data_IF_806403817436
#
_entry.id   IF_806403817436
#
_cell.length_a   1.000
_cell.length_b   1.000
_cell.length_c   1.000
_cell.angle_alpha   90.00
_cell.angle_beta   90.00
_cell.angle_gamma   90.00
#
_symmetry.space_group_name_H-M   'P 1'
#
loop_
_entity.id
_entity.type
_entity.pdbx_description
1 polymer ?
#
# COMPACT_ATOMS: atom_id res chain seq x y z
N UNK A 1 -3.15 -27.84 -1.63
CA UNK A 1 -4.31 -26.43 -1.08
C UNK A 1 -3.43 -25.62 -1.42
N UNK A 2 -4.04 -24.90 -2.46
CA UNK A 2 -3.32 -23.05 -3.06
C UNK A 2 -4.43 -22.38 -1.64
N UNK A 3 -3.63 -21.93 -0.47
CA UNK A 3 -4.10 -21.32 0.55
C UNK A 3 -4.26 -20.12 -0.25
N UNK A 4 -5.65 -19.21 -0.51
CA UNK A 4 -5.66 -18.06 -1.27
C UNK A 4 -5.11 -16.88 -0.35
N UNK A 5 -4.56 -16.16 -0.38
CA UNK A 5 -3.81 -14.68 0.16
C UNK A 5 -4.87 -13.55 0.13
N UNK A 6 -5.28 -13.49 -0.79
CA UNK A 6 -6.38 -12.18 -0.55
C UNK A 6 -7.79 -13.05 0.36
N UNK A 7 -8.67 -12.20 1.38
CA UNK A 7 -9.52 -12.04 1.91
C UNK A 7 -10.33 -10.76 0.74
N UNK A 8 -11.97 -10.64 1.41
CA UNK A 8 -12.72 -9.71 1.24
C UNK A 8 -12.34 -8.16 0.93
N UNK A 9 -11.44 -7.82 1.84
CA UNK A 9 -10.53 -6.63 2.44
C UNK A 9 -8.78 -6.77 2.47
N UNK A 10 -8.10 -7.19 1.70
CA UNK A 10 -6.96 -7.30 1.82
C UNK A 10 -6.38 -8.75 2.32
N UNK A 11 -5.13 -8.65 2.39
CA UNK A 11 -4.58 -9.82 2.50
C UNK A 11 -4.28 -9.08 4.58
N UNK A 12 -4.47 -10.47 5.38
CA UNK A 12 -4.67 -10.35 6.46
C UNK A 12 -4.00 -11.44 7.79
N UNK A 13 -3.32 -11.05 8.92
CA UNK A 13 -3.07 -12.64 9.53
C UNK A 13 -2.28 -11.95 10.90
N UNK A 14 -1.55 -12.65 11.83
CA UNK A 14 -0.91 -12.39 12.52
C UNK A 14 0.67 -12.44 11.91
N UNK A 15 1.21 -10.71 12.47
CA UNK A 15 2.22 -10.30 12.21
C UNK A 15 3.59 -11.51 12.04
N UNK A 16 4.42 -11.71 11.48
CA UNK A 16 5.57 -12.47 11.46
C UNK A 16 5.34 -13.58 11.40
N UNK A 17 3.66 -14.20 10.96
CA UNK A 17 3.14 -15.57 10.86
C UNK A 17 2.84 -15.43 9.52
N UNK A 18 2.99 -16.59 8.33
CA UNK A 18 1.89 -16.44 7.05
C UNK A 18 0.76 -16.24 6.98
N UNK A 19 0.20 -15.30 6.48
CA UNK A 19 0.88 -14.89 4.97
C UNK A 19 1.52 -13.41 5.49
N UNK A 20 1.37 -13.00 6.75
CA UNK A 20 2.05 -11.53 7.04
C UNK A 20 3.33 -11.69 7.35
N UNK A 21 4.72 -12.15 6.76
CA UNK A 21 5.44 -12.43 6.99
C UNK A 21 6.59 -11.31 6.17
N UNK A 22 7.74 -10.92 6.72
CA UNK A 22 8.72 -9.80 5.90
C UNK A 22 8.39 -10.40 3.97
N UNK A 23 8.90 -11.54 4.07
CA UNK A 23 9.38 -12.31 2.69
C UNK A 23 8.23 -12.41 1.53
N UNK A 24 6.92 -12.99 2.20
CA UNK A 24 5.91 -12.44 1.79
C UNK A 24 5.54 -11.23 1.20
N UNK A 25 5.62 -10.13 1.99
CA UNK A 25 5.15 -8.93 2.06
C UNK A 25 6.50 -8.12 0.95
N UNK A 26 7.93 -8.66 0.68
CA UNK A 26 8.91 -8.30 0.24
C UNK A 26 7.91 -8.95 -1.84
N UNK A 27 7.81 -9.62 -1.87
CA UNK A 27 7.20 -10.51 -2.67
C UNK A 27 5.89 -9.80 -3.44
N UNK A 28 4.79 -9.53 -2.39
CA UNK A 28 3.40 -9.12 -3.08
C UNK A 28 4.06 -7.48 -3.22
N UNK A 29 5.06 -6.89 -3.06
CA UNK A 29 5.79 -5.63 -3.63
C UNK A 29 6.00 -6.17 -5.06
N UNK A 30 6.83 -7.16 -5.49
CA UNK A 30 7.64 -7.41 -6.56
C UNK A 30 6.31 -7.75 -7.71
N UNK A 31 5.32 -8.52 -7.01
CA UNK A 31 4.36 -8.77 -7.79
C UNK A 31 3.59 -7.52 -8.10
N UNK A 32 3.15 -6.57 -7.05
CA UNK A 32 2.50 -5.61 -7.52
C UNK A 32 3.02 -4.51 -8.93
N UNK A 33 4.53 -4.69 -8.81
CA UNK A 33 5.18 -3.87 -9.71
C UNK A 33 4.56 -4.44 -10.74
N UNK A 34 5.03 -5.68 -11.06
CA UNK A 34 4.79 -6.41 -12.56
C UNK A 34 3.57 -6.44 -12.91
N UNK A 35 2.21 -6.28 -11.65
CA UNK A 35 1.13 -6.52 -12.83
C UNK A 35 0.71 -5.20 -13.14
N UNK A 36 1.36 -4.24 -12.21
CA UNK A 36 0.83 -2.66 -12.64
C UNK A 36 1.65 -2.42 -14.01
N UNK A 37 2.90 -2.88 -14.29
CA UNK A 37 3.36 -2.54 -15.73
C UNK A 37 2.57 -3.38 -16.73
N UNK A 38 2.35 -4.45 -16.30
CA UNK A 38 1.70 -5.13 -17.40
C UNK A 38 0.20 -4.46 -17.88
N UNK A 39 -0.73 -4.21 -16.87
CA UNK A 39 -1.61 -3.09 -17.39
C UNK A 39 -1.47 -2.27 -17.84
N UNK A 40 -0.38 -1.68 -18.47
CA UNK A 40 -0.18 0.06 -19.16
C UNK A 40 -0.23 0.72 -18.08
N UNK A 41 -0.45 0.74 -16.65
CA UNK A 41 -0.38 1.70 -15.98
C UNK A 41 0.97 2.35 -16.39
N UNK A 42 0.90 4.17 -16.59
CA UNK A 42 2.28 4.79 -16.84
C UNK A 42 2.25 5.32 -15.66
N UNK A 43 2.30 4.54 -14.83
CA UNK A 43 2.72 5.09 -13.55
C UNK A 43 3.32 4.61 -12.37
N UNK A 44 4.59 4.55 -12.31
CA UNK A 44 5.85 4.13 -11.70
C UNK A 44 5.69 4.40 -10.22
N UNK A 45 4.96 5.03 -9.60
CA UNK A 45 5.13 5.49 -8.23
C UNK A 45 3.58 4.74 -7.68
N UNK A 46 3.91 4.08 -6.12
CA UNK A 46 3.25 3.45 -4.86
C UNK A 46 3.32 4.50 -3.83
N UNK A 47 2.16 4.87 -3.44
CA UNK A 47 2.51 4.88 -1.83
C UNK A 47 2.14 4.13 -0.96
N UNK A 48 2.75 4.26 -0.08
CA UNK A 48 2.31 2.92 1.26
C UNK A 48 2.33 4.22 2.35
N UNK A 49 1.36 4.13 3.12
CA UNK A 49 0.90 4.33 4.37
C UNK A 49 0.68 3.35 5.84
N UNK A 50 0.37 3.34 7.13
CA UNK A 50 0.69 2.32 7.78
C UNK A 50 -0.62 3.12 8.94
N UNK A 51 -0.94 2.19 9.74
CA UNK A 51 -1.63 2.42 11.11
C UNK A 51 -0.59 2.44 12.16
N UNK A 52 -0.68 2.43 13.58
CA UNK A 52 -0.12 2.38 14.41
C UNK A 52 0.76 1.24 15.06
N UNK A 53 0.40 0.14 14.78
CA UNK A 53 1.21 -0.95 14.71
C UNK A 53 2.19 -1.24 14.84
N UNK A 54 3.02 -1.35 15.63
CA UNK A 54 4.45 -1.95 15.77
C UNK A 54 5.32 -2.83 14.60
N UNK A 55 4.43 -3.74 13.92
CA UNK A 55 4.63 -4.32 12.62
C UNK A 55 4.68 -3.67 11.56
N UNK A 56 4.34 -2.54 11.30
CA UNK A 56 3.92 -1.79 10.25
C UNK A 56 5.57 -1.21 10.10
N UNK A 57 6.50 -1.00 10.51
CA UNK A 57 8.15 -0.95 10.43
C UNK A 57 8.62 -2.13 10.16
N UNK A 58 7.97 -3.27 10.14
CA UNK A 58 8.78 -4.50 9.55
C UNK A 58 8.04 -4.50 7.94
N UNK A 59 7.00 -4.29 7.93
CA UNK A 59 6.33 -4.56 6.41
C UNK A 59 5.99 -4.08 6.20
N UNK A 60 6.29 -2.35 6.05
CA UNK A 60 6.79 -1.43 5.46
C UNK A 60 8.18 -1.29 4.47
N UNK A 61 8.81 -1.60 5.66
CA UNK A 61 10.72 -2.13 5.06
C UNK A 61 10.51 -2.81 4.05
N UNK A 62 9.99 -4.05 4.26
CA UNK A 62 9.85 -5.10 3.10
C UNK A 62 9.18 -4.94 1.46
N UNK A 63 7.94 -4.16 2.09
CA UNK A 63 7.48 -3.97 0.57
C UNK A 63 7.95 -2.71 0.17
N UNK A 64 8.59 -2.45 0.58
CA UNK A 64 9.69 -1.04 -0.02
C UNK A 64 10.61 -1.79 -1.08
N UNK A 65 11.44 -2.44 -0.43
CA UNK A 65 12.20 -3.15 -1.01
C UNK A 65 11.61 -3.83 -1.77
N UNK A 66 10.96 -4.70 -2.03
CA UNK A 66 10.27 -5.37 -3.21
C UNK A 66 9.56 -4.44 -4.12
N UNK A 67 9.38 -3.19 -4.18
CA UNK A 67 8.81 -2.19 -4.45
C UNK A 67 9.85 -1.59 -5.68
N UNK A 68 11.03 -1.43 -5.19
CA UNK A 68 11.88 -0.33 -5.44
C UNK A 68 13.18 -1.24 -6.31
N UNK A 69 13.23 -2.56 -5.77
CA UNK A 69 13.86 -3.30 -6.25
C UNK A 69 13.11 -3.72 -7.60
N UNK A 70 12.15 -3.66 -8.14
CA UNK A 70 10.98 -3.85 -9.25
C UNK A 70 10.74 -2.27 -9.78
N UNK A 71 11.86 -1.53 -9.57
CA UNK A 71 11.90 -0.09 -10.18
C UNK A 71 10.40 0.59 -10.14
N UNK A 72 9.94 0.55 -8.86
CA UNK A 72 9.17 1.55 -8.32
C UNK A 72 9.13 2.35 -7.81
N UNK A 73 9.02 3.67 -7.59
CA UNK A 73 9.10 4.75 -6.91
C UNK A 73 8.30 4.57 -5.80
N UNK A 74 8.68 5.00 -4.36
CA UNK A 74 8.14 4.41 -3.25
C UNK A 74 7.43 5.76 -2.54
N UNK A 75 6.52 6.36 -2.06
CA UNK A 75 6.07 7.59 -1.38
C UNK A 75 5.81 6.56 0.34
N UNK A 76 6.43 7.10 0.93
CA UNK A 76 6.33 6.59 2.45
C UNK A 76 5.56 8.05 2.93
N UNK A 77 4.22 7.65 3.79
CA UNK A 77 3.59 8.83 3.90
C UNK A 77 3.53 8.29 5.89
N UNK A 78 3.76 7.29 6.39
CA UNK A 78 3.93 7.27 7.47
C UNK A 78 2.65 6.86 8.00
N UNK A 79 2.16 7.03 9.49
CA UNK A 79 0.91 6.50 10.03
C UNK A 79 0.06 7.64 9.37
N UNK A 80 -1.34 7.27 9.21
CA UNK A 80 -2.31 7.72 8.50
C UNK A 80 -3.42 7.18 8.08
N UNK A 81 -4.82 7.66 8.35
CA UNK A 81 -6.17 6.88 8.09
C UNK A 81 -6.33 6.07 7.08
N UNK A 82 -6.50 5.20 6.36
CA UNK A 82 -6.98 4.16 5.47
C UNK A 82 -7.36 4.92 4.15
N UNK A 83 -8.51 6.14 4.74
CA UNK A 83 -9.01 6.78 3.71
C UNK A 83 -7.98 7.87 3.10
N UNK A 84 -7.05 8.47 3.72
CA UNK A 84 -6.23 9.32 3.40
C UNK A 84 -5.07 8.38 2.20
N UNK A 85 -4.78 7.25 2.76
CA UNK A 85 -3.61 6.71 1.48
C UNK A 85 -4.55 6.20 0.19
N UNK A 86 -5.84 6.16 0.41
CA UNK A 86 -6.76 6.40 -0.77
C UNK A 86 -6.90 7.67 -1.77
N UNK A 87 -7.05 8.46 -1.03
CA UNK A 87 -7.08 9.79 -1.50
C UNK A 87 -5.69 10.23 -2.26
N UNK A 88 -4.55 10.38 -1.23
CA UNK A 88 -3.17 10.46 -1.79
C UNK A 88 -2.91 9.96 -2.94
N UNK A 89 -3.17 8.52 -3.17
CA UNK A 89 -3.19 7.27 -4.37
C UNK A 89 -3.72 8.06 -5.62
N UNK A 90 -4.74 8.79 -5.24
CA UNK A 90 -5.87 9.06 -6.25
C UNK A 90 -4.87 11.23 -6.94
N UNK A 91 -4.72 11.97 -5.88
CA UNK A 91 -4.70 13.56 -5.81
C UNK A 91 -2.91 13.27 -6.65
N UNK A 92 -1.71 12.41 -6.00
CA UNK A 92 -0.58 12.42 -6.05
C UNK A 92 -0.24 11.94 -7.67
N UNK A 93 -1.36 11.16 -8.33
CA UNK A 93 -0.95 10.65 -9.56
C UNK A 93 -0.24 9.23 -9.35
N UNK A 94 -0.56 8.23 -8.53
CA UNK A 94 -0.11 7.04 -8.04
C UNK A 94 -0.61 5.98 -9.25
N UNK A 95 0.55 5.20 -9.15
CA UNK A 95 -0.37 3.75 -9.80
C UNK A 95 -0.99 2.98 -9.06
N UNK A 96 -0.60 2.93 -7.61
CA UNK A 96 -0.80 1.92 -6.44
C UNK A 96 -0.86 2.75 -5.20
N UNK A 97 -2.18 2.58 -4.44
CA UNK A 97 -1.46 2.75 -2.73
C UNK A 97 -1.69 1.70 -1.81
N UNK A 98 -0.81 1.63 -0.96
CA UNK A 98 -1.03 0.25 -0.14
C UNK A 98 -0.89 0.84 0.95
N UNK A 99 -2.01 0.64 2.08
CA UNK A 99 -2.53 0.78 3.07
C UNK A 99 -1.88 -0.74 4.30
N UNK A 100 -1.06 -0.24 5.25
CA UNK A 100 -0.63 -1.49 6.26
C UNK A 100 -1.34 -1.68 7.39
N UNK A 101 -2.11 -2.56 7.43
CA UNK A 101 -3.28 -2.14 8.60
C UNK A 101 -4.40 -3.67 8.90
N UNK A 102 -4.12 -4.03 9.90
CA UNK A 102 -5.42 -5.15 10.04
C UNK A 102 -6.74 -4.60 10.56
N UNK A 103 -7.10 -2.94 10.34
CA UNK A 103 -8.69 -2.61 10.83
C UNK A 103 -8.64 -2.56 12.63
N UNK A 104 -9.85 -2.93 12.68
CA UNK A 104 -9.91 -3.29 14.35
C UNK A 104 -9.35 -4.87 15.18
N UNK A 105 -9.06 -5.35 13.98
CA UNK A 105 -8.20 -7.02 14.86
C UNK A 105 -7.27 -6.34 15.61
N UNK A 106 -6.98 -7.51 16.71
CA UNK A 106 -5.99 -7.48 17.71
C UNK A 106 -4.61 -6.79 17.05
N UNK A 107 -3.91 -6.09 18.32
CA UNK A 107 -2.68 -5.55 17.89
C UNK A 107 -1.77 -6.25 17.18
N UNK A 108 -1.93 -7.41 17.27
CA UNK A 108 -0.72 -8.78 16.98
C UNK A 108 -0.85 -9.02 15.45
N UNK A 109 -1.91 -8.55 14.90
CA UNK A 109 -2.23 -8.60 13.40
C UNK A 109 -1.91 -7.60 12.76
N UNK A 110 -1.88 -7.61 11.38
CA UNK A 110 -1.44 -6.73 10.26
C UNK A 110 -2.32 -7.36 9.30
N UNK A 111 -1.87 -6.39 8.03
CA UNK A 111 -2.46 -6.81 6.52
C UNK A 111 -1.96 -5.26 5.69
N UNK A 112 -2.46 -5.96 4.30
CA UNK A 112 -1.96 -5.33 3.34
C UNK A 112 -3.41 -4.74 2.56
N UNK A 113 -4.02 -3.92 2.59
CA UNK A 113 -4.98 -3.13 1.80
C UNK A 113 -4.61 -2.33 0.38
N UNK A 114 -4.64 -2.81 -0.75
CA UNK A 114 -4.36 -2.27 -2.19
C UNK A 114 -5.09 -1.15 -2.96
N UNK A 115 -4.71 0.26 -3.00
CA UNK A 115 -5.82 0.71 -3.65
C UNK A 115 -5.13 0.87 -4.98
N UNK A 116 -6.06 1.05 -6.38
CA UNK A 116 -5.91 1.21 -7.54
C UNK A 116 -5.71 3.26 -7.30
N UNK A 117 -4.92 3.69 -9.03
CA UNK A 117 -5.03 4.63 -9.45
C UNK A 117 -6.09 5.83 -9.07
N UNK A 118 -7.21 4.91 -8.87
CA UNK A 118 -8.40 5.88 -8.88
C UNK A 118 -8.97 6.24 -7.48
N UNK A 119 -8.24 5.81 -6.27
CA UNK A 119 -7.94 5.66 -4.87
C UNK A 119 -9.33 4.17 -4.60
N UNK A 120 -9.86 3.19 -5.14
CA UNK A 120 -10.57 2.60 -5.00
C UNK A 120 -9.86 1.31 -4.65
N UNK A 121 -10.53 0.36 -4.19
CA UNK A 121 -9.71 -0.94 -3.25
C UNK A 121 -9.42 -1.32 -4.90
N UNK A 122 -8.13 -2.12 -4.73
CA UNK A 122 -7.85 -2.77 -6.60
C UNK A 122 -9.04 -3.96 -6.61
N UNK A 123 -9.16 -4.02 -8.20
CA UNK A 123 -9.77 -5.15 -8.49
C UNK A 123 -9.76 -6.72 -8.07
N UNK A 124 -10.36 -7.37 -8.02
CA UNK A 124 -10.34 -8.64 -7.82
C UNK A 124 -9.62 -9.67 -8.82
N UNK A 125 -9.94 -9.18 -10.28
CA UNK A 125 -8.79 -9.57 -11.22
C UNK A 125 -7.48 -9.44 -10.80
N UNK A 126 -6.81 -8.01 -10.40
CA UNK A 126 -5.52 -7.54 -10.31
C UNK A 126 -4.94 -8.31 -9.21
N UNK A 127 -5.88 -8.43 -7.76
CA UNK A 127 -5.37 -9.09 -6.76
C UNK A 127 -5.39 -10.53 -7.20
N UNK A 128 -6.42 -11.28 -7.68
CA UNK A 128 -5.80 -12.69 -8.82
C UNK A 128 -4.90 -12.93 -9.59
N UNK A 129 -4.09 -11.81 -9.94
CA UNK A 129 -2.83 -11.80 -10.68
C UNK A 129 -1.92 -11.74 -9.64
N UNK A 130 -2.01 -10.42 -8.73
CA UNK A 130 -0.75 -10.26 -7.83
C UNK A 130 -0.70 -11.47 -6.86
N UNK A 131 -1.81 -12.33 -6.72
CA UNK A 131 -1.96 -13.64 -5.84
C UNK A 131 -0.86 -14.86 -6.04
N UNK A 132 -1.34 -14.83 -7.95
CA UNK A 132 -0.67 -15.86 -8.71
C UNK A 132 0.96 -15.52 -8.94
N UNK A 133 1.51 -14.26 -8.94
CA UNK A 133 2.62 -13.64 -8.66
C UNK A 133 3.37 -14.25 -7.77
N UNK A 134 2.85 -13.98 -6.51
CA UNK A 134 3.55 -14.35 -5.21
C UNK A 134 3.48 -16.03 -5.12
N UNK A 135 2.31 -16.73 -5.10
CA UNK A 135 2.17 -17.89 -5.18
C UNK A 135 2.78 -18.67 -5.54
N UNK A 136 3.05 -18.71 -7.12
CA UNK A 136 3.73 -19.34 -8.26
C UNK A 136 5.57 -19.30 -8.09
N UNK A 137 5.76 -18.08 -7.48
CA UNK A 137 7.33 -17.74 -7.43
C UNK A 137 7.70 -17.34 -8.66
N UNK A 138 7.01 -16.53 -9.32
CA UNK A 138 7.82 -16.09 -10.81
C UNK A 138 9.12 -15.20 -10.09
N UNK A 139 10.08 -16.17 -10.39
CA UNK A 139 11.75 -15.16 -10.54
C UNK A 139 11.36 -14.01 -10.73
N UNK A 140 11.81 -13.51 -9.89
CA UNK A 140 11.91 -11.86 -9.79
C UNK A 140 12.77 -11.32 -10.65
N UNK A 141 13.16 -11.02 -11.72
CA UNK A 141 14.21 -10.44 -12.77
C UNK A 141 14.23 -9.28 -12.15
N UNK A 142 14.92 -8.88 -11.05
CA UNK A 142 15.09 -7.47 -10.39
C UNK A 142 15.69 -6.48 -11.43
N UNK A 143 15.04 -5.02 -11.63
CA UNK A 143 15.93 -3.96 -12.28
C UNK A 143 17.33 -3.37 -11.94
N UNK A 144 17.67 -3.48 -12.58
CA UNK A 144 19.58 -2.53 -12.42
C UNK A 144 19.93 -1.40 -12.56
N UNK A 145 20.56 -0.91 -11.79
CA UNK A 145 21.67 0.34 -12.49
C UNK A 145 20.67 1.66 -12.17
N UNK A 146 20.27 2.29 -13.15
CA UNK A 146 19.34 3.74 -13.07
C UNK A 146 17.59 3.25 -13.35
N UNK A 147 17.41 1.98 -12.91
CA UNK A 147 15.99 1.40 -13.17
C UNK A 147 15.66 0.89 -11.87
N UNK A 148 16.23 0.97 -10.71
CA UNK A 148 16.14 0.55 -9.26
C UNK A 148 15.38 2.12 -9.35
N UNK A 149 14.29 2.21 -8.18
CA UNK A 149 13.17 2.80 -8.05
C UNK A 149 13.91 3.32 -6.62
N UNK A 150 13.10 4.66 -6.35
CA UNK A 150 13.90 5.47 -5.42
C UNK A 150 12.57 5.29 -4.01
N UNK A 151 13.00 5.50 -2.60
CA UNK A 151 11.85 5.13 -1.33
C UNK A 151 12.14 6.79 -1.33
N UNK A 152 10.64 7.47 -1.33
CA UNK A 152 10.73 9.24 -0.59
C UNK A 152 9.84 8.97 0.58
N UNK A 153 9.57 10.06 1.53
CA UNK A 153 9.09 10.36 2.54
C UNK A 153 8.19 11.69 2.03
N UNK A 154 6.82 11.34 2.29
CA UNK A 154 5.89 13.28 1.53
C UNK A 154 5.50 13.17 3.27
N UNK A 155 6.41 14.43 3.45
CA UNK A 155 6.41 15.16 4.81
C UNK A 155 4.78 15.62 5.36
N UNK A 156 4.54 16.46 4.08
CA UNK A 156 3.11 16.95 3.98
C UNK A 156 2.11 16.15 3.78
N UNK A 157 2.13 15.26 3.93
CA UNK A 157 1.23 14.24 3.38
C UNK A 157 -0.15 14.22 4.38
N UNK A 158 0.12 14.39 5.74
CA UNK A 158 -0.84 14.78 6.32
C UNK A 158 -1.82 16.05 6.34
N UNK A 159 -1.01 17.37 5.75
CA UNK A 159 -1.55 18.52 5.78
C UNK A 159 -2.22 18.27 4.25
N UNK A 160 -1.20 17.42 3.22
CA UNK A 160 -3.01 17.11 2.28
C UNK A 160 -3.67 17.03 2.69
N UNK A 161 -4.10 15.77 3.46
CA UNK A 161 -5.14 14.72 3.79
C UNK A 161 -6.08 15.91 4.67
N UNK A 162 -5.62 16.43 5.20
CA UNK A 162 -6.29 17.15 6.66
C UNK A 162 -7.03 18.85 5.51
N UNK A 163 -6.12 18.99 4.76
CA UNK A 163 -7.20 20.28 3.53
C UNK A 163 -8.42 19.31 3.14
N UNK A 164 -7.78 18.18 2.55
CA UNK A 164 -9.03 17.76 1.97
C UNK A 164 -10.36 17.46 2.53
N UNK A 165 -10.42 16.99 4.09
CA UNK A 165 -11.06 16.49 4.69
C UNK A 165 -11.99 17.99 5.04
N UNK A 166 -11.00 18.56 5.46
CA UNK A 166 -11.59 20.36 5.65
C UNK A 166 -12.91 20.67 4.41
N UNK A 167 -12.29 20.69 3.53
CA UNK A 167 -12.85 21.09 2.59
C UNK A 167 -14.74 19.95 2.36
N UNK A 168 -14.32 18.99 2.49
CA UNK A 168 -16.42 18.47 3.50
C UNK A 168 -16.80 19.30 3.85
N UNK A 169 -16.33 20.24 4.57
CA UNK A 169 -17.66 21.12 5.51
C UNK A 169 -17.87 22.35 4.81
N UNK A 170 -17.40 22.34 3.40
CA UNK A 170 -17.76 23.91 2.95
C UNK A 170 -17.62 24.72 3.85
N UNK A 171 -18.68 25.65 3.99
CA UNK A 171 -18.73 26.69 4.91
C UNK A 171 -19.21 26.89 5.87
N UNK A 172 -19.32 25.54 6.55
CA UNK A 172 -18.96 25.70 8.00
C UNK A 172 -18.17 25.53 8.85
N UNK A 173 -18.11 25.62 9.97
CA UNK A 173 -17.11 25.84 11.13
C UNK A 173 -17.11 25.35 12.33
N UNK A 174 -16.58 24.35 12.93
CA UNK A 174 -16.56 23.48 14.39
C UNK A 174 -16.09 24.76 15.57
N UNK A 175 -15.71 26.06 15.24
CA UNK A 175 -15.24 26.29 16.50
C UNK A 175 -16.22 27.07 17.25
N UNK A 176 -15.61 26.76 18.60
CA UNK A 176 -16.07 26.19 19.73
C UNK A 176 -16.68 24.70 20.34
N UNK A 177 -16.68 23.92 19.33
CA UNK A 177 -17.26 22.22 19.06
C UNK A 177 -16.00 21.70 20.72
N UNK A 178 -16.66 21.01 21.41
CA UNK A 178 -16.17 20.27 22.46
C UNK A 178 -16.02 19.33 21.58
N UNK A 179 -14.90 17.96 20.94
CA UNK A 179 -15.09 16.61 20.74
C UNK A 179 -14.58 15.85 21.80
#
# INVERSE_FOLDING_TARGET
>A
MTTKLFGTDGIRGKANEYPITPEITLRIGQAISRVLRSSGANHNRVIIGKDTRISGYMLETALTSGLVSSGMDVFLVGPMPTPAVAHLTKSMGCGAGIMLTASHNPYEDNGLKIFGPDGFKLSDDLEALVEQEVLYDVKANGVTGDKIGKAYRIDDARGRYIEFVKQSLGNAHLDGMKI
#
